data_IF_059397565807
#
_entry.id   IF_059397565807
#
_cell.length_a   1.000
_cell.length_b   1.000
_cell.length_c   1.000
_cell.angle_alpha   90.00
_cell.angle_beta   90.00
_cell.angle_gamma   90.00
#
_symmetry.space_group_name_H-M   'P 1'
#
loop_
_entity.id
_entity.type
_entity.pdbx_description
1 polymer ?
#
# COMPACT_ATOMS: atom_id res chain seq x y z
N UNK A 1 -3.31 22.87 17.36
CA UNK A 1 -1.71 23.06 16.57
C UNK A 1 -2.09 23.31 14.92
N UNK A 2 -1.95 24.09 13.84
CA UNK A 2 -1.64 24.22 12.49
C UNK A 2 -0.98 22.67 12.39
N UNK A 3 -1.14 21.70 11.35
CA UNK A 3 -0.97 20.74 10.98
C UNK A 3 0.94 20.77 9.88
N UNK A 4 2.07 20.07 10.75
CA UNK A 4 2.77 20.59 10.21
C UNK A 4 3.19 19.76 8.69
N UNK A 5 4.04 20.38 7.96
CA UNK A 5 4.23 20.35 6.13
C UNK A 5 5.50 20.13 6.59
N UNK A 6 5.89 18.33 5.21
CA UNK A 6 6.96 18.19 5.14
C UNK A 6 7.03 18.53 3.45
N UNK A 7 8.17 18.19 2.80
CA UNK A 7 8.68 18.35 1.44
C UNK A 7 9.14 17.24 1.17
N UNK A 8 8.99 16.34 -0.04
CA UNK A 8 10.07 15.20 -0.94
C UNK A 8 10.77 16.13 -1.54
N UNK A 9 12.23 15.29 -1.55
CA UNK A 9 13.09 16.21 -2.72
C UNK A 9 13.56 14.96 -3.75
N UNK A 10 13.28 15.44 -4.92
CA UNK A 10 13.53 14.50 -6.01
C UNK A 10 15.15 14.41 -5.78
N UNK A 11 15.60 12.68 -6.09
CA UNK A 11 16.66 12.66 -6.13
C UNK A 11 17.00 11.63 -7.69
N UNK A 12 18.25 11.75 -8.49
CA UNK A 12 18.42 11.13 -9.47
C UNK A 12 19.30 9.77 -9.16
N UNK A 13 19.74 9.28 -7.99
CA UNK A 13 19.81 8.32 -7.70
C UNK A 13 19.33 7.98 -6.32
N UNK A 14 18.94 6.43 -6.82
CA UNK A 14 18.18 5.91 -5.24
C UNK A 14 19.07 5.58 -4.35
N UNK A 15 18.37 5.82 -3.38
CA UNK A 15 18.84 5.33 -1.84
C UNK A 15 19.34 4.21 -1.57
N UNK A 16 20.54 3.42 -1.26
CA UNK A 16 20.98 2.03 -1.08
C UNK A 16 19.83 1.22 0.53
N UNK A 17 19.03 0.63 -0.40
CA UNK A 17 18.72 0.30 1.32
C UNK A 17 19.30 -0.77 2.02
N UNK A 18 19.84 -0.31 2.93
CA UNK A 18 20.86 -1.02 4.07
C UNK A 18 21.18 -0.90 5.04
N UNK A 19 19.15 0.66 5.25
CA UNK A 19 19.13 0.86 7.07
C UNK A 19 20.30 2.19 7.55
N UNK A 20 21.37 2.39 6.55
CA UNK A 20 21.91 3.57 6.59
C UNK A 20 21.48 4.78 6.43
N UNK A 21 20.73 5.43 6.99
CA UNK A 21 19.85 6.84 6.55
C UNK A 21 21.16 7.75 6.58
N UNK A 22 21.95 7.67 7.60
CA UNK A 22 23.27 9.15 7.57
C UNK A 22 24.19 8.83 6.77
N UNK A 23 24.69 7.54 6.74
CA UNK A 23 25.70 7.03 5.45
C UNK A 23 25.48 7.46 4.27
N UNK A 24 24.32 7.56 3.32
CA UNK A 24 24.00 8.04 2.53
C UNK A 24 23.82 9.06 2.13
N UNK A 25 24.20 9.39 0.62
CA UNK A 25 24.57 10.59 0.26
C UNK A 25 23.33 10.89 -0.54
N UNK A 26 21.78 10.05 -0.89
CA UNK A 26 20.52 10.30 -1.72
C UNK A 26 19.89 10.88 -0.51
N UNK A 27 20.38 10.86 0.97
CA UNK A 27 19.67 11.41 1.82
C UNK A 27 20.22 13.15 2.22
N UNK A 28 21.21 13.16 1.66
CA UNK A 28 21.52 14.48 2.41
C UNK A 28 20.90 16.36 1.85
N UNK A 29 20.26 15.84 0.71
CA UNK A 29 19.48 16.73 0.68
C UNK A 29 18.39 17.23 0.68
N UNK A 30 17.62 15.83 1.66
CA UNK A 30 16.34 15.98 1.87
C UNK A 30 16.17 16.53 3.52
N UNK A 31 14.97 17.25 3.62
CA UNK A 31 14.33 18.10 4.39
C UNK A 31 14.36 17.40 5.90
N UNK A 32 14.22 17.49 6.72
CA UNK A 32 14.48 16.59 7.45
C UNK A 32 13.00 16.89 8.70
N UNK A 33 11.77 16.18 8.67
CA UNK A 33 10.86 16.49 9.51
C UNK A 33 11.06 15.66 10.30
N UNK A 34 11.08 16.67 11.69
CA UNK A 34 11.20 16.52 12.99
C UNK A 34 10.03 17.16 14.03
N UNK A 35 10.19 17.07 15.25
CA UNK A 35 9.35 17.73 16.18
C UNK A 35 8.16 16.99 16.57
N UNK A 36 8.46 15.88 16.90
CA UNK A 36 8.05 14.39 17.26
C UNK A 36 7.17 15.31 18.85
N UNK A 37 5.58 14.65 18.79
CA UNK A 37 4.70 15.15 19.95
C UNK A 37 4.24 13.85 20.61
N UNK A 38 4.16 13.81 21.75
CA UNK A 38 3.92 12.47 22.83
C UNK A 38 2.37 12.37 22.78
N UNK A 39 1.67 11.99 22.62
CA UNK A 39 0.31 11.09 23.01
C UNK A 39 0.73 10.54 24.05
N UNK A 40 1.46 9.48 24.26
CA UNK A 40 1.67 9.22 25.77
C UNK A 40 3.62 8.89 26.11
N UNK A 41 3.66 9.25 27.01
CA UNK A 41 3.14 8.69 28.51
C UNK A 41 2.19 10.66 28.56
N UNK A 42 2.93 11.79 28.07
CA UNK A 42 2.68 12.65 28.14
C UNK A 42 1.88 13.65 27.60
N UNK A 43 0.18 13.64 27.07
CA UNK A 43 0.15 13.92 25.68
C UNK A 43 0.40 15.50 26.00
N UNK A 44 0.98 16.31 24.62
CA UNK A 44 0.85 17.38 24.43
C UNK A 44 2.47 17.93 24.60
N UNK A 45 3.17 16.95 25.18
CA UNK A 45 4.91 17.37 25.85
C UNK A 45 5.09 16.90 24.30
N UNK A 46 6.76 17.44 23.88
CA UNK A 46 7.55 16.86 23.16
C UNK A 46 8.28 15.18 23.27
N UNK A 47 8.72 14.92 22.37
CA UNK A 47 9.16 13.23 22.11
C UNK A 47 10.52 13.05 23.37
N UNK A 48 10.59 12.81 23.88
CA UNK A 48 11.66 12.49 24.76
C UNK A 48 13.14 12.09 23.77
N UNK A 49 12.97 11.26 22.85
CA UNK A 49 13.87 11.44 21.71
C UNK A 49 13.99 11.38 20.42
N UNK A 50 14.49 12.28 20.09
CA UNK A 50 14.41 13.05 18.99
C UNK A 50 14.54 11.84 17.24
N UNK A 51 13.16 12.77 16.89
CA UNK A 51 12.82 11.51 15.29
C UNK A 51 13.28 12.12 13.79
N UNK A 52 13.56 11.72 13.17
CA UNK A 52 13.95 12.52 12.16
C UNK A 52 13.49 11.49 10.67
N UNK A 53 12.37 12.39 9.74
CA UNK A 53 11.75 11.72 8.95
C UNK A 53 12.33 12.43 7.40
N UNK A 54 12.95 11.63 6.83
CA UNK A 54 13.13 12.44 4.78
C UNK A 54 12.91 11.70 3.58
N UNK A 55 12.26 12.46 3.26
CA UNK A 55 11.37 11.64 2.19
C UNK A 55 12.32 12.09 0.73
N UNK A 56 12.52 10.74 -0.19
CA UNK A 56 13.16 10.97 -1.21
C UNK A 56 12.18 10.24 -2.53
N UNK A 57 12.28 10.75 -3.78
CA UNK A 57 11.29 10.25 -4.92
C UNK A 57 12.66 10.05 -5.90
N UNK A 58 12.06 9.16 -6.15
CA UNK A 58 12.83 9.00 -7.71
C UNK A 58 12.01 8.32 -8.85
N UNK A 59 12.37 8.46 -10.02
CA UNK A 59 11.69 8.29 -10.99
C UNK A 59 9.77 7.08 -10.99
N UNK A 60 10.33 6.04 -9.85
CA UNK A 60 9.46 5.12 -9.73
C UNK A 60 9.34 4.72 -8.59
N UNK A 61 9.80 5.66 -7.73
CA UNK A 61 10.05 4.76 -6.12
C UNK A 61 9.41 6.13 -4.99
N UNK A 62 9.02 5.70 -3.98
CA UNK A 62 8.83 6.78 -2.71
C UNK A 62 10.18 6.20 -2.23
N UNK A 63 10.78 7.22 -1.45
CA UNK A 63 11.32 6.06 -0.23
C UNK A 63 11.32 7.20 0.93
N UNK A 64 11.57 6.64 2.19
CA UNK A 64 11.40 6.53 3.22
C UNK A 64 13.22 6.84 4.27
N UNK A 65 13.47 8.05 4.76
CA UNK A 65 14.58 7.52 5.71
C UNK A 65 14.14 8.20 7.01
N UNK A 66 14.16 6.85 7.75
CA UNK A 66 14.15 7.22 9.26
C UNK A 66 14.82 6.99 10.17
N UNK A 67 15.62 8.55 11.00
CA UNK A 67 16.53 8.39 11.92
C UNK A 67 15.90 8.83 13.32
N UNK A 68 15.65 7.36 14.36
CA UNK A 68 15.27 6.95 15.42
C UNK A 68 16.58 7.37 16.72
N UNK A 69 16.62 8.55 16.90
CA UNK A 69 17.67 9.02 17.87
C UNK A 69 17.28 8.29 19.02
N UNK A 70 18.35 8.07 19.91
CA UNK A 70 17.79 6.76 21.32
C UNK A 70 19.47 7.84 22.10
N UNK A 71 19.49 8.22 22.95
CA UNK A 71 20.39 8.24 24.18
C UNK A 71 20.49 7.28 24.80
N UNK A 72 20.18 5.91 24.92
CA UNK A 72 21.06 4.31 25.60
C UNK A 72 20.54 3.37 24.64
N UNK A 73 20.95 3.76 22.84
CA UNK A 73 20.81 2.24 21.81
C UNK A 73 21.14 1.35 22.28
N UNK A 74 21.61 1.17 23.93
CA UNK A 74 21.58 -0.50 24.37
C UNK A 74 20.50 -0.77 25.07
N UNK A 75 19.81 0.11 24.77
CA UNK A 75 18.35 -0.28 26.13
C UNK A 75 17.03 -0.17 24.78
N UNK A 76 17.41 -0.59 23.16
CA UNK A 76 16.56 -0.78 22.24
C UNK A 76 15.85 -2.18 22.33
N UNK A 77 14.55 -2.38 22.00
CA UNK A 77 13.92 -3.57 22.54
C UNK A 77 12.86 -3.87 21.14
N UNK A 78 13.36 -4.92 21.15
CA UNK A 78 12.89 -5.99 19.91
C UNK A 78 12.03 -7.32 20.49
N UNK A 79 11.35 -6.95 20.06
CA UNK A 79 10.24 -8.43 20.86
C UNK A 79 9.76 -9.35 19.56
N UNK A 80 9.89 -8.78 18.14
CA UNK A 80 9.43 -9.93 17.62
C UNK A 80 10.04 -9.45 16.33
N UNK A 81 10.34 -10.54 15.36
CA UNK A 81 10.89 -10.13 14.41
C UNK A 81 10.54 -11.17 13.06
N UNK A 82 9.55 -11.20 13.05
CA UNK A 82 8.33 -12.07 12.24
C UNK A 82 7.95 -10.46 11.49
N UNK A 83 7.40 -10.72 9.78
CA UNK A 83 6.70 -9.88 9.15
C UNK A 83 5.17 -10.10 9.88
N UNK A 84 4.76 -9.09 9.78
CA UNK A 84 3.62 -8.66 10.37
C UNK A 84 3.44 -8.74 11.79
N UNK A 85 4.26 -8.56 12.85
CA UNK A 85 3.75 -8.93 13.96
C UNK A 85 3.76 -7.81 14.68
N UNK A 86 3.03 -7.23 16.04
CA UNK A 86 2.57 -6.10 16.61
C UNK A 86 3.67 -5.48 16.64
N UNK A 87 3.39 -3.91 16.28
CA UNK A 87 4.72 -3.39 16.58
C UNK A 87 4.86 -2.63 17.98
N UNK A 88 3.65 -2.32 19.09
CA UNK A 88 2.90 -1.97 19.72
C UNK A 88 4.00 -2.28 21.31
N UNK A 89 4.76 -3.90 21.10
CA UNK A 89 5.20 -4.14 22.45
C UNK A 89 7.04 -4.29 21.62
N UNK A 90 7.49 -3.71 20.97
CA UNK A 90 8.89 -3.13 20.43
C UNK A 90 9.02 -2.00 20.05
N UNK A 91 10.27 -1.53 20.13
CA UNK A 91 10.75 -0.18 19.32
C UNK A 91 10.21 -0.49 17.81
N UNK A 92 9.30 0.71 17.59
CA UNK A 92 8.75 0.93 16.40
C UNK A 92 8.66 2.08 15.64
N UNK A 93 8.53 2.21 14.30
CA UNK A 93 8.23 3.27 13.44
C UNK A 93 6.84 2.88 12.55
N UNK A 94 6.07 3.49 12.22
CA UNK A 94 4.98 3.55 11.60
C UNK A 94 5.00 4.58 10.76
N UNK A 95 4.39 5.00 9.82
CA UNK A 95 3.96 5.99 8.65
C UNK A 95 2.45 5.58 8.04
N UNK A 96 1.75 6.63 7.61
CA UNK A 96 0.47 5.99 6.94
C UNK A 96 0.26 7.02 5.54
N UNK A 97 -0.20 6.97 4.66
CA UNK A 97 -0.12 7.57 3.41
C UNK A 97 -1.32 7.91 2.89
N UNK A 98 -1.75 8.92 3.21
CA UNK A 98 -3.36 9.30 2.09
C UNK A 98 -3.17 10.13 1.02
N UNK A 99 -2.49 9.43 -0.22
CA UNK A 99 -2.04 9.83 -1.57
C UNK A 99 -3.30 10.39 -2.32
N UNK A 100 -4.57 10.27 -2.13
CA UNK A 100 -6.11 11.24 -2.28
C UNK A 100 -6.42 12.22 -1.90
N UNK A 101 -5.92 12.19 -0.55
CA UNK A 101 -6.31 13.49 0.67
C UNK A 101 -7.50 13.66 1.01
N UNK A 102 -8.10 12.14 0.69
CA UNK A 102 -9.67 12.04 1.07
C UNK A 102 -10.02 12.16 2.57
N UNK A 103 -8.65 12.07 3.51
CA UNK A 103 -8.55 12.18 4.79
C UNK A 103 -9.25 10.83 5.75
N UNK A 104 -9.89 9.69 4.52
CA UNK A 104 -10.67 8.55 5.06
C UNK A 104 -9.79 7.47 4.66
N UNK A 105 -9.05 7.34 3.83
CA UNK A 105 -8.43 6.14 3.31
C UNK A 105 -6.61 6.33 3.18
N UNK A 106 -6.18 5.54 3.49
CA UNK A 106 -4.68 5.24 3.28
C UNK A 106 -3.64 3.77 3.12
N UNK A 107 -2.39 4.11 2.95
CA UNK A 107 -2.12 2.76 3.35
C UNK A 107 -0.65 3.20 4.84
N UNK A 108 -0.74 1.84 5.13
CA UNK A 108 -0.30 2.25 6.45
C UNK A 108 1.53 1.06 5.99
N UNK A 109 2.53 1.40 6.23
CA UNK A 109 3.78 0.71 6.18
C UNK A 109 4.28 0.80 7.80
N UNK A 110 5.30 -0.45 8.41
CA UNK A 110 5.65 0.00 9.78
C UNK A 110 6.87 -1.44 9.94
N UNK A 111 8.05 -1.06 10.48
CA UNK A 111 9.36 -1.73 11.11
C UNK A 111 9.80 -1.25 12.69
N UNK A 112 10.16 -2.25 12.82
CA UNK A 112 10.98 -2.32 13.71
C UNK A 112 12.53 -2.38 14.02
N UNK A 113 13.19 -2.06 14.52
CA UNK A 113 14.99 -2.55 14.53
C UNK A 113 15.38 -3.57 14.12
N UNK A 114 14.97 -4.72 14.05
CA UNK A 114 14.89 -5.73 13.48
C UNK A 114 14.38 -5.91 11.38
N UNK A 115 13.76 -4.96 11.46
CA UNK A 115 13.49 -4.65 9.58
C UNK A 115 12.60 -5.42 9.12
N UNK A 116 11.47 -6.06 10.15
CA UNK A 116 10.08 -6.80 10.16
C UNK A 116 9.57 -5.37 9.20
N UNK A 117 8.67 -6.09 8.11
CA UNK A 117 7.48 -5.54 7.34
C UNK A 117 6.50 -5.59 7.86
N UNK A 118 5.97 -4.60 7.97
CA UNK A 118 4.35 -4.47 8.21
C UNK A 118 3.75 -3.64 7.44
N UNK A 119 2.32 -3.75 7.06
CA UNK A 119 1.74 -3.23 5.84
C UNK A 119 0.05 -4.10 6.20
N UNK A 120 -0.64 -2.64 5.40
CA UNK A 120 -2.13 -2.76 5.93
C UNK A 120 -3.15 -1.46 5.13
N UNK A 121 -4.04 -1.50 4.98
CA UNK A 121 -4.78 -0.38 4.13
C UNK A 121 -6.16 -0.06 5.62
N UNK A 122 -6.02 1.02 4.78
CA UNK A 122 -7.01 1.88 5.70
C UNK A 122 -7.92 2.50 5.65
N UNK A 123 -9.29 2.53 5.60
CA UNK A 123 -10.85 2.81 5.10
C UNK A 123 -11.25 3.64 6.53
N UNK A 124 -12.26 4.91 5.76
CA UNK A 124 -12.66 5.31 6.62
C UNK A 124 -12.38 6.06 8.07
N UNK A 125 -10.91 6.18 8.05
CA UNK A 125 -10.26 6.70 9.10
C UNK A 125 -9.69 5.70 9.98
N UNK A 126 -10.12 4.74 9.73
CA UNK A 126 -10.47 3.28 10.80
C UNK A 126 -11.84 3.20 11.44
N UNK A 127 -12.30 3.61 10.95
CA UNK A 127 -14.07 3.76 11.97
C UNK A 127 -14.38 1.92 11.62
N UNK A 128 -15.06 1.60 12.27
CA UNK A 128 -15.92 0.21 12.17
C UNK A 128 -15.60 -0.92 12.58
N UNK A 129 -13.89 -1.07 12.84
CA UNK A 129 -13.80 -2.68 13.78
C UNK A 129 -12.01 -2.03 14.36
N UNK A 130 -12.33 -2.51 15.97
CA UNK A 130 -10.71 -2.15 16.69
C UNK A 130 -9.55 -1.19 16.11
N UNK A 131 -10.00 -0.38 17.47
CA UNK A 131 -8.90 0.02 17.34
C UNK A 131 -7.61 -0.26 17.38
N UNK A 132 -6.36 0.10 16.63
CA UNK A 132 -5.05 -1.15 16.87
C UNK A 132 -4.19 -1.42 18.88
N UNK A 133 -5.29 -0.92 19.56
CA UNK A 133 -4.90 -1.63 20.44
C UNK A 133 -5.55 -2.59 21.03
N UNK A 134 -6.43 -3.55 20.44
CA UNK A 134 -7.01 -4.68 20.71
C UNK A 134 -6.84 -5.48 19.25
N UNK A 135 -5.66 -5.94 18.90
CA UNK A 135 -5.29 -7.19 17.97
C UNK A 135 -6.33 -8.30 17.96
N UNK A 136 -6.60 -8.35 19.34
CA UNK A 136 -7.60 -9.76 19.77
C UNK A 136 -9.37 -9.92 19.01
N UNK A 137 -9.74 -8.59 18.32
CA UNK A 137 -10.90 -9.15 17.71
C UNK A 137 -10.83 -8.94 16.57
N UNK A 138 -10.67 -10.28 15.97
CA UNK A 138 -11.41 -10.58 14.46
C UNK A 138 -10.75 -10.48 12.70
N UNK A 139 -9.45 -11.17 12.78
CA UNK A 139 -9.17 -11.20 12.01
C UNK A 139 -9.71 -12.10 10.72
N UNK A 140 -10.80 -11.53 10.09
CA UNK A 140 -11.89 -12.06 9.12
C UNK A 140 -12.50 -11.53 8.58
N UNK A 141 -13.57 -10.06 9.01
CA UNK A 141 -14.19 -9.53 8.15
C UNK A 141 -14.01 -8.18 7.88
N UNK A 142 -14.41 -8.23 6.38
CA UNK A 142 -14.61 -6.31 5.29
C UNK A 142 -14.98 -5.40 6.23
N UNK A 143 -15.87 -5.51 7.51
CA UNK A 143 -16.19 -4.87 8.68
C UNK A 143 -15.38 -3.90 9.14
N UNK A 144 -13.77 -4.24 9.65
CA UNK A 144 -13.18 -2.94 9.91
C UNK A 144 -12.47 -2.39 9.16
N UNK A 145 -12.44 -1.17 9.67
CA UNK A 145 -11.60 0.20 8.78
C UNK A 145 -10.53 0.15 8.62
N UNK A 146 -9.51 -1.56 9.28
CA UNK A 146 -8.02 -1.66 8.31
C UNK A 146 -8.09 -2.90 8.58
N UNK A 147 -7.11 -2.75 7.19
CA UNK A 147 -7.19 -4.42 6.48
C UNK A 147 -5.76 -4.96 6.63
N UNK A 148 -5.19 -5.52 7.85
CA UNK A 148 -3.98 -6.19 7.90
C UNK A 148 -3.83 -6.99 6.52
N UNK A 149 -4.37 -7.54 5.78
CA UNK A 149 -4.68 -8.71 4.76
C UNK A 149 -4.27 -8.25 3.72
N UNK A 150 -4.06 -7.05 3.68
CA UNK A 150 -3.44 -5.66 2.21
C UNK A 150 -1.55 -6.34 2.19
N UNK A 151 -1.64 -6.76 1.24
CA UNK A 151 0.24 -6.84 1.22
C UNK A 151 0.59 -6.04 -0.07
N UNK A 152 1.45 -5.15 -0.03
CA UNK A 152 2.43 -4.33 -0.74
C UNK A 152 3.66 -5.20 -1.23
N UNK A 153 3.62 -4.63 -2.72
CA UNK A 153 5.13 -5.09 -3.08
C UNK A 153 6.35 -3.70 -2.52
N UNK A 154 6.84 -3.86 -1.26
CA UNK A 154 7.83 -2.46 -0.69
C UNK A 154 8.70 -3.52 0.14
N UNK A 155 9.98 -2.57 0.20
CA UNK A 155 11.28 -3.10 1.02
C UNK A 155 11.50 -2.15 2.29
N UNK A 156 12.31 -2.96 3.49
CA UNK A 156 12.25 -1.87 4.40
C UNK A 156 14.04 -2.93 4.87
N UNK A 157 14.86 -1.93 5.15
CA UNK A 157 15.89 -2.53 5.54
C UNK A 157 15.86 -1.72 7.09
N UNK A 158 16.34 -2.24 8.17
CA UNK A 158 16.98 -1.63 9.33
C UNK A 158 18.33 -1.30 10.13
N UNK A 159 18.70 -0.80 10.77
CA UNK A 159 19.98 -0.80 11.59
C UNK A 159 20.08 -0.37 12.63
N UNK A 160 20.57 -0.74 13.74
CA UNK A 160 21.10 -0.49 15.11
C UNK A 160 22.54 0.09 15.05
N UNK A 161 22.73 1.39 15.11
CA UNK A 161 23.85 1.93 15.65
C UNK A 161 24.03 3.05 16.60
N UNK A 162 25.19 3.32 16.79
CA UNK A 162 25.60 4.69 18.51
C UNK A 162 24.40 5.33 18.39
N UNK A 163 23.90 6.08 17.43
CA UNK A 163 22.60 7.14 17.26
C UNK A 163 21.67 6.97 17.91
N UNK A 164 21.23 4.96 17.70
CA UNK A 164 19.99 4.74 18.36
C UNK A 164 19.79 3.86 17.15
N UNK A 165 19.00 4.59 16.01
CA UNK A 165 18.52 3.31 15.28
C UNK A 165 17.82 3.78 13.64
N UNK A 166 18.44 3.57 12.44
CA UNK A 166 17.36 4.19 11.35
C UNK A 166 16.76 3.05 10.65
N UNK A 167 15.90 3.40 9.78
CA UNK A 167 15.10 2.57 8.78
C UNK A 167 15.07 3.28 7.42
N UNK A 168 15.21 2.13 6.28
CA UNK A 168 15.05 3.01 4.97
C UNK A 168 13.77 1.60 4.20
N UNK A 169 12.69 2.78 3.80
CA UNK A 169 11.15 2.38 3.15
C UNK A 169 11.73 2.50 1.73
N UNK A 170 11.69 1.74 0.82
CA UNK A 170 11.51 1.81 -0.57
C UNK A 170 9.72 1.18 -0.71
N UNK A 171 9.01 1.91 -1.38
CA UNK A 171 8.25 1.58 -2.03
C UNK A 171 7.71 2.06 -3.45
N UNK A 172 7.59 1.28 -4.20
CA UNK A 172 7.55 1.82 -5.60
C UNK A 172 6.10 2.10 -5.79
N UNK A 173 6.21 3.40 -6.90
CA UNK A 173 4.80 3.54 -7.00
C UNK A 173 4.00 2.62 -7.24
N UNK A 174 4.17 1.63 -8.17
CA UNK A 174 3.33 0.68 -8.47
C UNK A 174 2.44 0.01 -7.60
N UNK A 175 3.00 0.11 -6.23
CA UNK A 175 2.09 -0.73 -5.12
C UNK A 175 0.96 0.03 -4.27
N UNK A 176 1.47 1.82 -4.85
CA UNK A 176 -0.46 2.81 -4.33
C UNK A 176 -0.91 2.91 -5.58
N UNK A 177 -1.90 3.24 -5.25
CA UNK A 177 -2.97 3.77 -5.95
C UNK A 177 -3.03 5.50 -5.55
N UNK A 178 -2.78 6.35 -6.63
CA UNK A 178 -2.59 7.88 -6.52
C UNK A 178 -3.50 8.38 -7.61
N UNK A 179 -3.68 9.91 -7.57
CA UNK A 179 -4.34 10.67 -8.82
C UNK A 179 -3.36 11.18 -9.71
N UNK A 180 -3.68 11.03 -10.48
CA UNK A 180 -3.15 11.75 -11.65
C UNK A 180 -2.44 13.36 -11.44
N UNK A 181 -1.34 13.73 -12.14
CA UNK A 181 -0.45 15.03 -11.89
C UNK A 181 0.69 14.53 -11.58
N UNK A 182 2.04 15.61 -11.97
CA UNK A 182 2.97 14.77 -11.99
C UNK A 182 3.92 15.12 -10.80
N UNK A 183 3.03 16.36 -9.74
CA UNK A 183 3.26 16.76 -8.61
C UNK A 183 2.24 16.87 -7.53
N UNK A 184 2.44 16.28 -6.52
CA UNK A 184 0.74 16.24 -5.78
C UNK A 184 1.47 16.44 -4.18
N UNK A 185 0.55 16.34 -3.40
CA UNK A 185 0.52 16.59 -2.19
C UNK A 185 0.03 15.94 -1.50
N UNK A 186 0.76 14.93 -0.64
CA UNK A 186 -0.43 13.68 0.15
C UNK A 186 -0.30 14.55 1.65
N UNK A 187 -1.58 13.26 2.01
CA UNK A 187 -1.61 13.02 3.30
C UNK A 187 -0.56 12.44 4.28
N UNK A 188 0.54 12.65 5.23
CA UNK A 188 0.85 11.88 6.14
C UNK A 188 1.30 12.07 7.51
N UNK A 189 1.41 10.92 7.96
CA UNK A 189 1.60 11.19 9.79
C UNK A 189 2.77 9.63 9.95
N UNK A 190 3.62 10.10 10.66
CA UNK A 190 4.62 9.40 11.33
C UNK A 190 4.23 8.67 12.74
N UNK A 191 4.41 7.72 13.03
CA UNK A 191 4.43 7.28 14.80
C UNK A 191 5.92 6.43 14.86
N UNK A 192 6.22 7.19 16.50
CA UNK A 192 7.62 6.33 17.00
C UNK A 192 7.12 5.85 18.28
N UNK A 193 7.46 4.73 18.23
CA UNK A 193 7.34 4.00 19.80
C UNK A 193 8.88 3.63 20.44
N UNK A 194 9.00 3.83 22.10
CA UNK A 194 9.99 3.71 22.36
C UNK A 194 9.47 2.61 23.11
N UNK A 195 9.26 1.86 23.99
CA UNK A 195 9.01 1.00 24.64
C UNK A 195 9.39 0.75 26.05
N UNK A 196 10.83 0.79 25.86
CA UNK A 196 11.88 1.29 27.17
C UNK A 196 11.47 2.35 27.87
N UNK A 197 10.68 3.29 27.56
CA UNK A 197 9.78 4.48 28.20
C UNK A 197 8.21 4.45 28.43
N UNK A 198 7.72 3.47 27.65
CA UNK A 198 6.32 3.05 27.21
C UNK A 198 5.72 4.80 26.31
N UNK A 199 6.91 5.25 25.42
CA UNK A 199 6.80 6.77 24.98
C UNK A 199 5.41 6.33 23.40
N UNK A 200 4.83 6.69 23.34
CA UNK A 200 4.58 6.78 21.36
C UNK A 200 4.16 8.25 21.09
N UNK A 201 4.58 8.50 20.20
CA UNK A 201 5.06 9.80 19.58
C UNK A 201 4.54 9.95 18.38
N UNK A 202 4.30 11.17 17.74
CA UNK A 202 3.51 11.43 16.51
C UNK A 202 4.20 12.64 15.78
N UNK A 203 4.38 12.92 14.47
CA UNK A 203 4.90 14.03 14.12
C UNK A 203 4.00 14.97 13.75
N UNK A 204 2.41 14.90 13.44
CA UNK A 204 1.13 15.20 13.15
C UNK A 204 0.57 14.55 14.79
N UNK A 205 0.33 15.78 15.61
CA UNK A 205 -0.23 15.40 17.00
C UNK A 205 -1.46 14.54 16.55
N UNK A 206 -1.74 13.44 17.58
CA UNK A 206 -2.99 12.65 17.70
C UNK A 206 -3.36 12.68 18.90
N UNK A 207 -4.47 13.60 19.24
CA UNK A 207 -5.39 12.69 20.95
C UNK A 207 -5.55 11.32 21.15
N UNK A 208 -5.03 11.35 22.62
CA UNK A 208 -4.81 9.54 22.54
C UNK A 208 -6.68 8.70 22.44
N UNK A 209 -7.65 9.50 22.07
CA UNK A 209 -8.89 8.67 22.07
C UNK A 209 -8.01 8.20 20.11
N UNK A 210 -7.63 8.65 19.45
CA UNK A 210 -7.55 7.77 18.21
C UNK A 210 -6.24 7.55 18.27
N UNK A 211 -5.69 7.09 16.86
CA UNK A 211 -4.67 6.36 16.21
C UNK A 211 -4.05 6.97 15.19
N UNK A 212 -2.61 6.53 14.79
CA UNK A 212 -2.20 6.59 13.43
C UNK A 212 -3.28 6.96 12.40
N UNK A 213 -4.07 6.27 12.37
CA UNK A 213 -5.50 5.39 11.42
C UNK A 213 -6.17 7.08 10.77
N UNK A 214 -6.41 8.09 12.21
CA UNK A 214 -6.56 8.92 11.57
C UNK A 214 -6.33 9.89 11.04
N UNK A 215 -6.54 9.54 9.39
CA UNK A 215 -5.99 10.51 8.39
C UNK A 215 -6.57 11.85 8.42
N UNK A 216 -7.55 12.73 8.99
CA UNK A 216 -8.83 13.66 9.07
C UNK A 216 -7.20 14.56 10.20
N UNK A 217 -6.81 14.27 10.81
CA UNK A 217 -5.64 14.61 11.59
C UNK A 217 -4.00 14.84 11.41
N UNK A 218 -3.67 14.21 9.94
CA UNK A 218 -2.16 13.91 9.38
C UNK A 218 -1.87 14.83 8.67
N UNK A 219 -0.52 15.33 8.87
CA UNK A 219 0.36 16.29 8.32
C UNK A 219 0.36 16.54 7.24
N UNK A 220 0.57 16.91 6.11
CA UNK A 220 1.14 16.57 4.64
C UNK A 220 2.43 16.64 4.15
N UNK A 221 2.77 15.98 3.15
CA UNK A 221 4.30 15.76 2.43
C UNK A 221 3.62 16.70 0.67
N UNK A 222 4.91 17.58 0.79
CA UNK A 222 4.43 18.24 -0.80
C UNK A 222 5.42 17.89 -1.73
N UNK A 223 5.25 18.23 -2.83
CA UNK A 223 6.24 17.93 -3.99
C UNK A 223 6.55 16.36 -4.27
N UNK A 224 5.80 16.19 -3.69
CA UNK A 224 5.77 13.87 -4.14
C UNK A 224 5.20 14.36 -5.71
N UNK A 225 6.61 13.70 -6.69
CA UNK A 225 6.97 13.44 -7.55
C UNK A 225 6.75 11.93 -8.14
N UNK A 226 5.20 12.04 -8.79
CA UNK A 226 4.98 10.71 -9.29
C UNK A 226 5.27 10.29 -10.96
N UNK A 227 5.76 9.20 -11.39
CA UNK A 227 5.37 8.56 -12.54
C UNK A 227 4.41 8.60 -13.53
N UNK A 228 3.83 9.51 -14.83
CA UNK A 228 3.25 9.28 -15.41
C UNK A 228 2.61 7.77 -15.68
N UNK A 229 1.47 7.12 -14.92
CA UNK A 229 1.30 6.26 -15.52
C UNK A 229 0.75 5.93 -16.47
N UNK A 230 1.09 5.47 -17.87
CA UNK A 230 0.66 5.17 -19.40
C UNK A 230 1.24 3.67 -19.60
N UNK A 231 -0.17 2.46 -19.14
CA UNK A 231 0.70 1.59 -19.77
C UNK A 231 -0.43 1.35 -21.00
N UNK A 232 0.15 0.79 -22.22
CA UNK A 232 -0.44 0.66 -23.28
C UNK A 232 -0.18 -1.11 -23.79
N UNK A 233 -0.51 -2.00 -23.20
CA UNK A 233 -0.38 -3.19 -24.00
C UNK A 233 -1.27 -3.46 -25.19
N UNK A 234 -0.50 -3.75 -26.35
CA UNK A 234 -0.69 -4.27 -27.72
C UNK A 234 -1.01 -6.38 -27.76
N UNK A 235 -1.84 -6.50 -28.41
CA UNK A 235 -1.88 -7.94 -28.00
C UNK A 235 -2.26 -8.32 -29.71
N UNK A 236 -1.35 -8.73 -30.87
CA UNK A 236 -1.70 -9.06 -31.46
C UNK A 236 -2.24 -10.75 -31.65
N UNK A 237 -3.01 -11.33 -32.80
CA UNK A 237 -2.84 -12.31 -32.64
C UNK A 237 -3.02 -12.64 -34.29
N UNK A 238 -2.67 -14.44 -34.45
CA UNK A 238 -3.40 -14.26 -36.02
C UNK A 238 -3.30 -15.82 -35.57
N UNK A 239 -4.54 -16.71 -36.36
CA UNK A 239 -5.26 -18.14 -36.31
C UNK A 239 -4.64 -18.73 -37.47
N UNK A 240 -4.65 -19.89 -38.32
CA UNK A 240 -4.54 -20.09 -39.23
C UNK A 240 -5.35 -21.61 -39.24
N UNK A 241 -6.18 -22.10 -40.14
CA UNK A 241 -6.65 -23.34 -39.80
C UNK A 241 -6.45 -23.95 -41.40
N UNK A 242 -5.74 -25.13 -41.40
CA UNK A 242 -5.48 -26.03 -42.80
C UNK A 242 -6.83 -27.06 -43.07
N UNK A 243 -7.73 -26.83 -43.95
CA UNK A 243 -8.81 -28.45 -43.70
C UNK A 243 -8.10 -28.97 -45.24
N UNK A 244 -7.68 -30.45 -45.04
CA UNK A 244 -7.35 -30.88 -45.99
C UNK A 244 -8.60 -32.43 -46.07
N UNK A 245 -9.48 -31.61 -47.09
CA UNK A 245 -10.37 -33.13 -47.44
C UNK A 245 -9.47 -34.05 -48.42
N UNK A 246 -9.80 -35.65 -47.55
CA UNK A 246 -9.69 -36.59 -48.70
C UNK A 246 -10.09 -36.64 -49.74
N UNK A 247 -9.75 -37.28 -50.95
CA UNK A 247 -10.31 -37.33 -52.23
C UNK A 247 -10.66 -36.27 -53.81
N UNK A 248 -10.53 -34.96 -53.54
CA UNK A 248 -10.32 -33.77 -54.79
C UNK A 248 -9.10 -33.22 -54.51
N UNK A 249 -8.57 -32.65 -55.32
CA UNK A 249 -7.30 -31.62 -55.64
C UNK A 249 -7.48 -30.70 -54.97
N UNK A 250 -6.90 -30.82 -53.36
CA UNK A 250 -7.88 -29.78 -51.97
C UNK A 250 -7.03 -28.43 -52.62
N UNK A 251 -8.27 -27.77 -53.04
CA UNK A 251 -8.19 -25.85 -52.71
C UNK A 251 -7.65 -25.51 -51.79
N UNK A 252 -6.59 -25.26 -51.25
CA UNK A 252 -5.78 -25.05 -50.32
C UNK A 252 -6.69 -23.95 -49.58
N UNK A 253 -7.53 -23.82 -49.29
CA UNK A 253 -8.19 -22.48 -48.43
C UNK A 253 -7.96 -22.07 -47.44
N UNK A 254 -6.68 -21.59 -47.37
CA UNK A 254 -6.54 -20.49 -46.13
C UNK A 254 -7.11 -19.43 -46.05
N UNK A 255 -8.12 -20.38 -45.01
CA UNK A 255 -8.91 -19.28 -43.71
C UNK A 255 -7.88 -19.33 -42.48
N UNK A 256 -7.62 -17.95 -42.75
CA UNK A 256 -7.19 -17.14 -41.31
C UNK A 256 -7.92 -15.79 -40.92
N UNK A 257 -7.36 -15.90 -39.89
CA UNK A 257 -8.40 -14.74 -38.73
C UNK A 257 -7.13 -13.95 -38.16
N UNK A 258 -7.60 -12.73 -38.01
CA UNK A 258 -6.04 -11.76 -37.24
C UNK A 258 -7.48 -10.91 -36.53
N UNK A 259 -6.80 -10.73 -35.18
CA UNK A 259 -6.99 -9.47 -34.47
C UNK A 259 -5.84 -9.18 -33.48
N UNK A 260 -7.03 -8.01 -32.83
CA UNK A 260 -5.97 -7.04 -31.99
C UNK A 260 -6.18 -7.03 -30.71
N UNK A 261 -5.90 -6.99 -29.62
CA UNK A 261 -6.29 -6.31 -28.25
C UNK A 261 -5.12 -5.51 -28.09
N UNK A 262 -6.06 -4.49 -27.34
CA UNK A 262 -5.43 -3.27 -26.81
C UNK A 262 -5.96 -2.76 -25.87
N UNK A 263 -4.89 -2.67 -24.42
CA UNK A 263 -5.71 -2.26 -23.08
C UNK A 263 -4.56 -0.92 -23.23
N UNK A 264 -5.45 0.49 -22.55
CA UNK A 264 -4.35 1.57 -22.43
C UNK A 264 -5.56 1.99 -20.88
N UNK A 265 -4.15 2.51 -20.32
CA UNK A 265 -4.95 3.07 -18.87
C UNK A 265 -4.93 4.69 -18.74
N UNK A 266 -6.17 5.50 -18.93
CA UNK A 266 -6.51 6.27 -19.20
C UNK A 266 -6.06 7.23 -17.98
N UNK A 267 -6.09 7.01 -16.64
CA UNK A 267 -5.31 7.41 -15.70
C UNK A 267 -5.27 6.27 -14.83
N UNK A 268 -4.24 6.64 -13.97
CA UNK A 268 -4.45 5.41 -12.82
C UNK A 268 -5.57 4.35 -12.32
N UNK A 269 -6.71 5.09 -12.30
CA UNK A 269 -8.15 4.85 -11.83
C UNK A 269 -9.21 4.43 -13.33
N UNK A 270 -8.66 4.82 -14.35
CA UNK A 270 -9.51 4.37 -15.77
C UNK A 270 -8.90 3.56 -16.93
N UNK A 271 -9.13 2.37 -17.19
CA UNK A 271 -8.85 1.71 -18.07
C UNK A 271 -9.88 1.44 -19.28
N UNK A 272 -9.72 1.97 -20.37
CA UNK A 272 -9.68 1.46 -22.03
C UNK A 272 -9.48 0.20 -22.62
N UNK A 273 -10.70 -0.72 -22.85
CA UNK A 273 -9.74 -2.28 -23.79
C UNK A 273 -10.78 -1.92 -25.04
N UNK A 274 -9.91 -2.68 -25.86
CA UNK A 274 -10.14 -2.13 -26.95
C UNK A 274 -10.15 -3.58 -27.66
N UNK A 275 -11.05 -4.52 -28.25
CA UNK A 275 -10.64 -5.28 -29.22
C UNK A 275 -11.12 -5.43 -30.53
N UNK A 276 -10.31 -5.49 -32.01
CA UNK A 276 -10.74 -5.49 -33.32
C UNK A 276 -10.23 -7.18 -33.76
N UNK A 277 -11.52 -7.46 -34.34
CA UNK A 277 -11.33 -9.13 -34.74
C UNK A 277 -11.51 -10.51 -33.91
N UNK A 278 -12.49 -9.81 -32.61
CA UNK A 278 -12.23 -11.19 -31.68
C UNK A 278 -12.34 -12.45 -32.69
N UNK A 279 -11.36 -13.46 -31.81
CA UNK A 279 -11.56 -14.90 -32.07
C UNK A 279 -12.18 -15.05 -30.75
N UNK A 280 -14.12 -15.48 -30.62
CA UNK A 280 -14.74 -16.14 -29.96
C UNK A 280 -14.19 -17.62 -29.36
N UNK A 281 -13.96 -18.15 -30.20
CA UNK A 281 -13.44 -20.15 -30.46
C UNK A 281 -12.54 -20.53 -29.26
N UNK A 282 -12.04 -19.67 -28.43
CA UNK A 282 -11.38 -19.93 -27.36
C UNK A 282 -12.10 -19.85 -26.36
N UNK A 283 -13.49 -19.60 -25.77
CA UNK A 283 -13.83 -19.68 -24.88
C UNK A 283 -13.10 -21.38 -24.71
N UNK A 284 -13.00 -21.47 -23.47
CA UNK A 284 -13.33 -22.78 -22.81
C UNK A 284 -14.65 -23.37 -22.51
N UNK A 285 -14.74 -24.60 -23.07
CA UNK A 285 -16.84 -24.95 -22.29
C UNK A 285 -16.56 -24.71 -21.00
N UNK A 286 -17.22 -23.92 -20.69
CA UNK A 286 -17.46 -24.09 -19.13
C UNK A 286 -17.70 -25.14 -18.41
N UNK A 287 -17.05 -25.87 -17.64
CA UNK A 287 -17.21 -27.32 -17.09
C UNK A 287 -18.59 -27.21 -16.15
N UNK A 288 -19.33 -27.80 -16.91
CA UNK A 288 -20.75 -27.80 -16.21
C UNK A 288 -20.42 -28.75 -14.91
N UNK A 289 -20.28 -28.30 -13.73
CA UNK A 289 -20.32 -28.79 -12.77
C UNK A 289 -21.91 -28.57 -12.24
N UNK A 290 -23.06 -29.94 -12.45
CA UNK A 290 -23.91 -30.27 -12.28
C UNK A 290 -24.15 -30.50 -10.48
N UNK A 291 -24.19 -29.10 -9.79
CA UNK A 291 -24.74 -29.41 -8.54
C UNK A 291 -26.12 -29.82 -8.30
N UNK A 292 -26.17 -30.93 -8.03
CA UNK A 292 -27.81 -31.72 -7.91
C UNK A 292 -28.24 -31.38 -5.93
N UNK A 293 -27.54 -30.56 -5.27
CA UNK A 293 -27.99 -30.08 -3.97
C UNK A 293 -28.59 -28.56 -4.19
N UNK A 294 -29.62 -28.68 -3.01
CA UNK A 294 -30.53 -27.08 -3.05
C UNK A 294 -29.78 -25.71 -1.92
N UNK A 295 -28.18 -26.07 -1.89
CA UNK A 295 -27.40 -24.88 -1.67
C UNK A 295 -25.93 -24.59 -2.72
N UNK A 296 -26.22 -23.46 -2.49
CA UNK A 296 -25.08 -22.44 -3.45
C UNK A 296 -23.49 -23.09 -2.96
N UNK A 297 -22.53 -23.13 -3.94
CA UNK A 297 -21.02 -23.35 -3.16
C UNK A 297 -20.66 -22.15 -3.25
N UNK A 298 -20.02 -21.67 -1.72
CA UNK A 298 -19.58 -20.45 -1.47
C UNK A 298 -17.94 -20.81 -1.56
N UNK A 299 -17.41 -20.08 -2.65
CA UNK A 299 -15.46 -20.13 -2.30
C UNK A 299 -15.03 -18.79 -1.90
N UNK A 300 -14.65 -18.83 -0.74
CA UNK A 300 -13.91 -17.56 -0.87
C UNK A 300 -12.99 -16.60 -1.79
N UNK A 301 -13.54 -15.49 -1.83
CA UNK A 301 -12.88 -14.67 -2.89
C UNK A 301 -11.50 -14.58 -2.72
N UNK A 302 -10.34 -14.99 -3.51
CA UNK A 302 -8.97 -14.75 -3.72
C UNK A 302 -8.44 -13.41 -4.88
N UNK A 303 -9.18 -13.45 -5.31
CA UNK A 303 -8.73 -12.48 -6.71
C UNK A 303 -8.62 -10.99 -6.35
N UNK A 304 -7.37 -10.31 -6.58
CA UNK A 304 -7.01 -9.43 -5.97
C UNK A 304 -7.89 -8.27 -6.66
N UNK A 305 -8.54 -8.21 -7.60
CA UNK A 305 -9.69 -7.61 -8.61
C UNK A 305 -10.78 -7.27 -7.17
N UNK A 306 -11.31 -8.23 -6.81
CA UNK A 306 -12.44 -7.95 -6.09
C UNK A 306 -12.05 -7.50 -4.67
N UNK A 307 -10.87 -7.67 -4.11
CA UNK A 307 -10.60 -7.29 -2.82
C UNK A 307 -9.56 -5.87 -2.64
N UNK A 308 -9.76 -5.18 -4.23
CA UNK A 308 -9.48 -3.55 -4.31
C UNK A 308 -11.05 -3.01 -4.09
N UNK A 309 -11.87 -3.32 -4.19
CA UNK A 309 -12.52 -2.43 -4.80
C UNK A 309 -14.45 -2.99 -3.43
N UNK A 310 -13.82 -3.56 -2.27
CA UNK A 310 -14.87 -4.30 -1.66
C UNK A 310 -15.16 -2.97 -0.93
N UNK A 311 -14.52 -1.88 -0.56
CA UNK A 311 -15.26 -0.64 0.71
C UNK A 311 -15.84 -0.05 -0.28
N UNK A 312 -16.27 0.22 -1.71
CA UNK A 312 -16.84 0.67 -2.51
C UNK A 312 -18.33 0.36 -3.00
N UNK A 313 -18.46 -0.78 -2.06
CA UNK A 313 -20.45 -1.75 -2.61
C UNK A 313 -20.58 -1.92 -1.01
N UNK A 314 -19.89 -1.88 -0.28
CA UNK A 314 -20.89 -2.42 1.25
C UNK A 314 -22.06 -1.40 1.31
N UNK A 315 -23.49 -1.50 1.43
CA UNK A 315 -24.30 -0.59 1.88
C UNK A 315 -25.08 -1.33 2.92
N UNK A 316 -24.60 -1.37 3.69
CA UNK A 316 -25.81 -1.59 4.97
C UNK A 316 -25.08 -2.66 5.76
N UNK A 317 -25.92 -3.42 6.34
CA UNK A 317 -25.13 -4.65 7.28
C UNK A 317 -25.11 -5.53 6.27
N UNK A 318 -23.92 -6.49 7.06
CA UNK A 318 -23.35 -7.69 6.10
C UNK A 318 -24.47 -8.85 6.43
N UNK A 319 -25.08 -9.32 5.13
CA UNK A 319 -26.27 -10.12 5.57
C UNK A 319 -27.61 -9.66 5.22
N UNK A 320 -27.56 -8.69 4.92
CA UNK A 320 -28.91 -8.30 4.36
C UNK A 320 -29.28 -7.32 2.99
N UNK A 321 -28.20 -7.21 2.47
CA UNK A 321 -28.32 -6.82 0.81
C UNK A 321 -26.56 -6.78 0.20
N UNK A 322 -26.30 -7.81 -0.19
CA UNK A 322 -25.26 -8.44 -1.42
C UNK A 322 -25.67 -7.98 -2.50
N UNK A 323 -25.45 -7.20 -3.71
CA UNK A 323 -25.44 -6.87 -4.78
C UNK A 323 -25.09 -8.18 -5.98
N UNK A 324 -25.74 -8.82 -6.59
CA UNK A 324 -25.43 -10.12 -6.84
C UNK A 324 -25.65 -9.86 -8.74
N UNK A 325 -24.50 -10.03 -9.27
CA UNK A 325 -24.60 -10.16 -10.44
C UNK A 325 -24.88 -11.81 -11.10
N UNK A 326 -25.82 -11.26 -11.86
CA UNK A 326 -26.37 -12.71 -13.10
C UNK A 326 -25.03 -12.85 -14.38
N UNK A 327 -25.05 -14.21 -14.87
CA UNK A 327 -24.48 -14.07 -16.33
C UNK A 327 -25.30 -13.89 -17.29
#
# INVERSE_FOLDING_TARGET
>A
MPRPIGRATTATAAPTIDGDVLGDPAWANADPMSGFWQEQPFEGTPSTERTEVRVVVTADTLYIGVICYDSDPSGIIVSDARRDAPLEETDSFRLILDTYRDRQNGFVFGTNPAGIEYDGQVTNEGQGGGGLSNARMQMGGSGSGFNLNWDGAWEVRARISEVGWSAEFAIPFKTLRYPGGPVQVWGVNFQRNIRRRNERSYWAPIPRQFSITRLSLAGSVEQVRVPTFRNLKFTPYVLGNVLASGDVPATTNWLGDAGLDVKYNLTPSLTLDATVNTDFAQVEVDDEQVNLDRFNLFFPEKRPFFLENAGFFAVGNPGEVDLFFSR
#
